data_IF_922598741773
#
_entry.id   IF_922598741773
#
_cell.length_a   1.000
_cell.length_b   1.000
_cell.length_c   1.000
_cell.angle_alpha   90.00
_cell.angle_beta   90.00
_cell.angle_gamma   90.00
#
_symmetry.space_group_name_H-M   'P 1'
#
loop_
_entity.id
_entity.type
_entity.pdbx_description
1 polymer ?
#
# COMPACT_ATOMS: atom_id res chain seq x y z
N UNK A 1 9.61 -16.48 -7.44
CA UNK A 1 9.00 -16.12 -6.04
C UNK A 1 7.52 -15.35 -6.09
N UNK A 2 8.57 -14.18 -6.25
CA UNK A 2 7.23 -12.65 -6.84
C UNK A 2 6.36 -13.05 -7.74
N UNK A 3 6.48 -13.43 -8.54
CA UNK A 3 5.68 -13.88 -9.75
C UNK A 3 4.54 -14.20 -8.88
N UNK A 4 4.78 -15.68 -8.38
CA UNK A 4 4.00 -16.68 -7.32
C UNK A 4 2.93 -16.07 -6.35
N UNK A 5 3.66 -14.90 -5.42
CA UNK A 5 3.16 -13.93 -4.70
C UNK A 5 2.10 -12.87 -5.31
N UNK A 6 2.28 -12.47 -6.68
CA UNK A 6 1.41 -11.78 -7.21
C UNK A 6 0.14 -12.46 -7.59
N UNK A 7 0.51 -13.50 -8.15
CA UNK A 7 -1.05 -14.35 -8.63
C UNK A 7 -1.72 -15.25 -7.52
N UNK A 8 -1.21 -15.37 -6.15
CA UNK A 8 -1.90 -15.14 -5.16
C UNK A 8 -2.99 -13.94 -4.77
N UNK A 9 -1.93 -12.62 -4.26
CA UNK A 9 -2.11 -11.32 -3.80
C UNK A 9 -3.45 -10.81 -4.88
N UNK A 10 -3.63 -11.00 -5.87
CA UNK A 10 -4.53 -10.29 -7.14
C UNK A 10 -5.82 -10.73 -6.64
N UNK A 11 -6.36 -12.52 -5.93
CA UNK A 11 -7.50 -12.65 -6.23
C UNK A 11 -7.78 -12.37 -4.48
N UNK A 12 -6.85 -12.40 -3.58
CA UNK A 12 -7.35 -11.48 -2.49
C UNK A 12 -7.66 -9.55 -2.26
N UNK A 13 -6.81 -9.50 -3.09
CA UNK A 13 -6.94 -8.40 -3.14
C UNK A 13 -8.84 -7.83 -3.88
N UNK A 14 -9.07 -8.51 -4.82
CA UNK A 14 -10.27 -8.58 -5.21
C UNK A 14 -11.17 -8.92 -4.32
N UNK A 15 -11.30 -9.72 -3.66
CA UNK A 15 -12.30 -10.81 -2.97
C UNK A 15 -12.80 -9.83 -1.96
N UNK A 16 -11.16 -9.45 -0.98
CA UNK A 16 -11.31 -8.85 0.44
C UNK A 16 -11.69 -7.27 0.32
N UNK A 17 -11.11 -6.50 -0.95
CA UNK A 17 -11.42 -5.57 -1.73
C UNK A 17 -13.04 -5.37 -1.75
N UNK A 18 -13.65 -6.30 -2.30
CA UNK A 18 -15.20 -6.05 -2.97
C UNK A 18 -15.78 -6.09 -1.27
N UNK A 19 -15.16 -6.54 -0.22
CA UNK A 19 -15.82 -7.19 0.95
C UNK A 19 -15.75 -5.60 1.94
N UNK A 20 -14.71 -5.06 1.38
CA UNK A 20 -14.29 -3.99 1.71
C UNK A 20 -15.36 -2.43 1.40
N UNK A 21 -15.05 -2.15 0.16
CA UNK A 21 -15.99 -1.72 -1.18
C UNK A 21 -17.22 -1.38 -0.49
N UNK A 22 -18.04 -2.78 -0.52
CA UNK A 22 -19.15 -2.40 -0.34
C UNK A 22 -19.78 -1.29 1.16
N UNK A 23 -19.32 -1.78 2.19
CA UNK A 23 -19.64 -1.46 3.34
C UNK A 23 -19.39 0.18 3.57
N UNK A 24 -18.04 0.87 2.52
CA UNK A 24 -17.49 2.04 2.35
C UNK A 24 -18.64 2.82 1.80
N UNK A 25 -19.09 2.36 -0.03
CA UNK A 25 -19.85 2.76 -0.38
C UNK A 25 -20.78 3.21 0.04
N UNK A 26 -21.68 2.34 0.71
CA UNK A 26 -22.96 2.48 1.62
C UNK A 26 -22.47 3.41 2.52
N UNK A 27 -21.66 3.52 3.27
CA UNK A 27 -21.29 4.70 4.61
C UNK A 27 -20.89 6.08 3.74
N UNK A 28 -20.70 6.03 2.59
CA UNK A 28 -20.13 7.58 1.59
C UNK A 28 -21.54 8.23 1.01
N UNK A 29 -22.41 6.83 0.67
CA UNK A 29 -23.91 7.57 0.23
C UNK A 29 -24.91 7.92 1.42
N UNK A 30 -24.72 7.35 2.31
CA UNK A 30 -25.27 8.16 3.63
C UNK A 30 -24.84 9.43 4.17
N UNK A 31 -23.59 9.81 3.97
CA UNK A 31 -22.68 10.53 4.48
C UNK A 31 -22.59 11.74 3.29
N UNK A 32 -23.41 11.67 1.98
CA UNK A 32 -23.68 12.48 0.65
C UNK A 32 -22.38 12.85 0.36
N UNK A 33 -21.47 12.02 0.90
CA UNK A 33 -20.08 12.35 -0.14
C UNK A 33 -20.01 11.63 -1.49
N UNK A 34 -20.42 11.98 -2.68
CA UNK A 34 -20.37 11.39 -3.97
C UNK A 34 -19.09 11.17 -4.39
N UNK A 35 -17.90 12.03 -3.97
CA UNK A 35 -16.78 11.96 -4.33
C UNK A 35 -16.10 10.42 -3.86
N UNK A 36 -16.52 10.48 -2.92
CA UNK A 36 -15.91 9.37 -2.57
C UNK A 36 -16.04 7.72 -2.83
N UNK A 37 -17.47 7.89 -3.23
CA UNK A 37 -18.22 6.59 -3.87
C UNK A 37 -17.60 6.62 -5.47
N UNK A 38 -17.60 7.67 -6.02
CA UNK A 38 -16.35 7.78 -7.66
C UNK A 38 -15.14 7.22 -7.22
N UNK A 39 -13.93 7.70 -5.92
CA UNK A 39 -13.06 7.34 -5.92
C UNK A 39 -12.70 5.51 -5.82
N UNK A 40 -13.42 5.32 -4.57
CA UNK A 40 -13.69 4.22 -4.35
C UNK A 40 -14.03 3.26 -5.12
N UNK A 41 -15.36 3.23 -6.14
CA UNK A 41 -15.73 2.56 -7.48
C UNK A 41 -14.69 2.21 -8.49
N UNK A 42 -13.93 3.73 -8.80
CA UNK A 42 -12.89 3.53 -9.85
C UNK A 42 -11.61 3.09 -9.12
N UNK A 43 -11.47 2.95 -7.91
CA UNK A 43 -10.35 1.92 -7.70
C UNK A 43 -10.24 0.52 -8.06
N UNK A 44 -11.27 0.28 -6.85
CA UNK A 44 -11.88 -1.06 -7.13
C UNK A 44 -11.42 -1.55 -8.86
N UNK A 45 -12.50 -1.33 -9.64
CA UNK A 45 -12.63 -0.98 -10.77
C UNK A 45 -11.18 -1.52 -11.49
N UNK A 46 -10.08 -0.72 -11.49
CA UNK A 46 -8.51 -0.82 -11.85
C UNK A 46 -8.32 -1.99 -10.87
N UNK A 47 -8.66 -2.38 -9.71
CA UNK A 47 -8.21 -3.33 -9.07
C UNK A 47 -8.34 -4.32 -9.95
N UNK A 48 -9.70 -4.77 -10.29
CA UNK A 48 -10.62 -5.41 -10.56
C UNK A 48 -9.61 -6.03 -12.26
N UNK A 49 -9.85 -4.99 -13.27
CA UNK A 49 -9.05 -5.14 -14.04
C UNK A 49 -7.42 -5.44 -14.28
N UNK A 50 -6.37 -4.78 -13.41
CA UNK A 50 -5.16 -4.92 -13.47
C UNK A 50 -5.23 -6.96 -13.17
N UNK A 51 -6.25 -7.14 -12.27
CA UNK A 51 -5.91 -8.46 -11.72
C UNK A 51 -6.23 -9.49 -13.35
N UNK A 52 -7.51 -9.19 -13.61
CA UNK A 52 -7.57 -9.89 -14.58
C UNK A 52 -6.77 -9.79 -16.25
N UNK A 53 -6.49 -8.82 -16.10
CA UNK A 53 -5.45 -8.91 -17.69
C UNK A 53 -4.36 -9.51 -17.56
N UNK A 54 -3.88 -10.95 -18.12
CA UNK A 54 -3.16 -11.64 -18.31
C UNK A 54 -2.18 -11.13 -19.47
N UNK A 55 -1.62 -10.18 -20.07
CA UNK A 55 -1.01 -9.77 -20.48
C UNK A 55 -0.35 -9.27 -20.59
N UNK A 56 -0.41 -8.16 -18.95
CA UNK A 56 0.28 -7.60 -18.81
C UNK A 56 1.35 -8.20 -17.67
N UNK A 57 2.75 -7.62 -17.29
CA UNK A 57 3.95 -7.76 -16.44
C UNK A 57 2.95 -7.72 -15.29
N UNK A 58 3.68 -8.55 -14.41
CA UNK A 58 3.89 -8.65 -12.97
C UNK A 58 4.25 -7.53 -12.60
N UNK A 59 5.47 -7.34 -12.62
CA UNK A 59 6.35 -5.61 -12.68
C UNK A 59 4.79 -4.79 -12.46
N UNK A 60 4.37 -4.51 -13.66
CA UNK A 60 3.50 -3.01 -14.23
C UNK A 60 2.36 -3.71 -13.04
N UNK A 61 1.62 -5.18 -12.90
CA UNK A 61 0.51 -5.02 -11.75
C UNK A 61 1.00 -4.62 -10.94
N UNK A 62 1.92 -5.25 -10.10
CA UNK A 62 2.56 -4.53 -8.88
C UNK A 62 2.58 -2.81 -8.80
N UNK A 63 3.06 -2.21 -9.34
CA UNK A 63 3.07 -0.83 -9.74
C UNK A 63 1.82 -0.46 -9.46
N UNK A 64 0.83 -0.72 -10.16
CA UNK A 64 -0.11 -0.45 -10.04
C UNK A 64 -0.85 -0.54 -9.17
N UNK A 65 -1.16 -1.61 -8.14
CA UNK A 65 -2.08 -2.13 -7.34
C UNK A 65 -1.27 -0.54 -5.87
N UNK A 66 -0.16 -0.85 -5.75
CA UNK A 66 1.04 -0.08 -4.82
C UNK A 66 0.33 1.44 -5.71
N UNK A 67 0.70 2.10 -6.31
CA UNK A 67 0.50 3.45 -7.00
C UNK A 67 -1.49 3.43 -6.48
N UNK A 68 -2.06 2.81 -7.15
CA UNK A 68 -3.47 2.69 -6.71
C UNK A 68 -4.21 2.90 -4.87
N UNK A 69 -3.37 2.27 -4.19
CA UNK A 69 -3.62 1.94 -2.65
C UNK A 69 -3.16 3.47 -2.26
N UNK A 70 -1.88 3.68 -2.79
CA UNK A 70 -1.29 5.11 -2.43
C UNK A 70 -2.09 6.18 -2.56
N UNK A 71 -2.98 6.40 -3.54
CA UNK A 71 -3.36 7.83 -4.37
C UNK A 71 -4.62 7.60 -3.60
N UNK A 72 -5.15 6.20 -3.30
CA UNK A 72 -6.60 5.82 -2.43
C UNK A 72 -6.31 6.85 -1.10
N UNK A 73 -5.21 6.13 -0.38
CA UNK A 73 -4.55 6.59 0.92
C UNK A 73 -4.66 7.98 1.33
N UNK A 74 -3.77 9.00 0.03
CA UNK A 74 -3.71 10.46 0.24
C UNK A 74 -5.14 10.98 0.02
N UNK A 75 -5.91 10.39 -1.01
CA UNK A 75 -7.30 11.04 -1.24
C UNK A 75 -8.62 10.92 -0.03
N UNK A 76 -8.19 9.67 0.80
CA UNK A 76 -8.71 9.97 1.99
C UNK A 76 -8.88 10.97 3.01
N UNK A 77 -6.99 10.89 3.20
CA UNK A 77 -6.96 11.68 4.13
C UNK A 77 -7.02 13.09 3.62
N UNK A 78 -7.16 13.62 2.38
CA UNK A 78 -7.50 14.79 2.40
C UNK A 78 -9.35 14.88 2.24
N UNK A 79 -9.98 13.80 1.37
CA UNK A 79 -11.22 14.52 1.62
C UNK A 79 -11.78 14.30 3.10
N UNK A 80 -11.62 13.07 3.93
CA UNK A 80 -12.19 12.53 4.75
C UNK A 80 -11.76 13.20 6.00
N UNK A 81 -10.28 13.39 6.04
CA UNK A 81 -9.17 13.28 6.96
C UNK A 81 -9.30 12.55 8.65
N UNK A 82 -9.58 12.78 9.45
CA UNK A 82 -9.65 12.13 10.48
C UNK A 82 -10.33 11.32 10.38
N UNK A 83 -11.22 11.28 9.80
CA UNK A 83 -12.45 9.93 10.08
C UNK A 83 -12.43 9.21 8.94
N UNK A 84 -11.11 9.10 8.11
CA UNK A 84 -11.00 8.21 7.08
C UNK A 84 -9.98 7.45 7.29
N UNK A 85 -10.15 6.05 6.33
CA UNK A 85 -8.95 4.74 6.57
C UNK A 85 -7.67 5.28 5.59
N UNK A 86 -7.34 6.57 5.78
CA UNK A 86 -6.17 7.37 5.04
C UNK A 86 -4.76 6.34 5.20
N UNK A 87 -4.79 6.44 6.86
CA UNK A 87 -3.10 6.10 7.20
C UNK A 87 -3.15 4.93 6.96
N UNK A 88 -3.94 3.59 6.66
CA UNK A 88 -4.43 2.91 6.75
C UNK A 88 -3.77 1.78 5.77
N UNK A 89 -4.17 3.28 4.52
CA UNK A 89 -3.74 2.37 3.39
C UNK A 89 -2.65 3.24 2.83
N UNK A 90 -1.81 3.78 3.55
CA UNK A 90 -0.34 4.08 3.41
C UNK A 90 0.07 3.63 4.33
N UNK A 91 0.44 3.04 5.11
CA UNK A 91 0.73 1.96 5.70
C UNK A 91 1.19 0.72 5.24
N UNK A 92 -0.58 0.17 4.69
CA UNK A 92 -0.40 -1.36 3.86
C UNK A 92 0.69 -1.04 2.28
N UNK A 93 0.54 -0.34 2.03
CA UNK A 93 1.47 0.61 0.83
C UNK A 93 3.13 0.08 0.72
N UNK A 94 3.67 0.46 1.90
CA UNK A 94 5.41 -0.28 1.83
C UNK A 94 5.82 -1.86 2.07
N UNK A 95 4.40 -2.05 3.29
CA UNK A 95 4.41 -3.39 3.61
C UNK A 95 3.97 -4.40 2.12
N UNK A 96 3.21 -4.31 1.41
CA UNK A 96 2.96 -4.57 0.25
C UNK A 96 4.33 -4.56 -0.60
N UNK A 97 4.53 -3.51 -0.74
CA UNK A 97 5.85 -2.60 -2.09
C UNK A 97 7.23 -4.15 -1.65
N UNK A 98 7.44 -4.19 -0.35
CA UNK A 98 8.38 -5.64 -0.09
C UNK A 98 8.04 -6.87 -0.23
N UNK A 99 6.40 -7.10 -0.77
CA UNK A 99 6.61 -8.62 -0.56
C UNK A 99 6.76 -8.53 -2.36
N UNK A 100 6.11 -7.80 -2.86
CA UNK A 100 5.56 -7.79 -4.78
C UNK A 100 7.00 -7.32 -5.51
N UNK A 101 7.81 -6.58 -4.83
CA UNK A 101 8.53 -5.80 -5.62
C UNK A 101 9.84 -6.00 -5.18
N UNK A 102 10.10 -5.77 -3.71
CA UNK A 102 11.47 -5.70 -2.41
C UNK A 102 11.56 -4.48 -2.02
N UNK A 103 12.68 -4.34 -1.13
CA UNK A 103 13.06 -3.58 -0.26
C UNK A 103 13.33 -2.36 -0.81
N UNK A 104 13.81 -2.35 -2.17
CA UNK A 104 13.63 -0.95 -2.87
C UNK A 104 12.56 -0.23 -2.92
N UNK A 105 11.83 -0.91 -3.40
CA UNK A 105 10.30 -0.14 -3.71
C UNK A 105 10.05 0.30 -2.04
N UNK A 106 9.68 -0.47 -1.26
CA UNK A 106 9.35 -0.61 -0.13
C UNK A 106 10.09 0.59 0.87
N UNK A 107 11.22 0.97 0.43
CA UNK A 107 12.03 1.99 1.38
C UNK A 107 11.17 3.18 0.46
N UNK A 108 11.14 3.53 -0.78
CA UNK A 108 10.29 4.63 -1.67
C UNK A 108 9.50 4.58 -1.28
N UNK A 109 8.48 3.49 -0.94
CA UNK A 109 7.42 4.01 -0.39
C UNK A 109 6.68 4.31 0.89
N UNK A 110 8.12 4.62 1.99
CA UNK A 110 8.17 5.19 3.52
C UNK A 110 8.61 6.39 2.98
N UNK A 111 9.28 6.77 2.42
CA UNK A 111 9.65 7.69 1.84
C UNK A 111 8.67 8.95 1.41
N UNK A 112 7.77 8.18 0.34
CA UNK A 112 6.60 9.39 -0.29
C UNK A 112 5.63 8.81 0.89
N UNK A 113 5.85 8.37 1.98
CA UNK A 113 4.99 8.78 2.98
C UNK A 113 5.41 9.84 3.88
N UNK A 114 6.49 9.94 4.12
CA UNK A 114 7.28 10.84 4.91
C UNK A 114 6.80 12.07 4.33
N UNK A 115 6.96 12.35 2.59
CA UNK A 115 6.60 13.13 1.87
C UNK A 115 5.44 13.66 2.18
N UNK A 116 4.23 12.94 1.88
CA UNK A 116 2.96 13.58 2.37
C UNK A 116 2.73 14.20 3.72
N UNK A 117 3.28 13.07 4.67
CA UNK A 117 3.12 14.03 5.91
C UNK A 117 3.88 15.43 6.22
N UNK A 118 4.89 15.61 5.96
CA UNK A 118 5.15 16.65 5.30
C UNK A 118 4.39 17.70 4.80
N UNK A 119 4.08 17.52 3.44
CA UNK A 119 3.19 18.33 2.79
C UNK A 119 1.45 18.89 3.59
N UNK A 120 1.15 17.30 3.79
CA UNK A 120 -0.06 17.97 4.90
C UNK A 120 -0.06 19.04 6.00
N UNK A 121 1.33 18.44 6.87
CA UNK A 121 1.69 19.44 7.51
C UNK A 121 1.59 20.68 7.31
N UNK A 122 2.34 21.32 6.46
CA UNK A 122 2.48 22.41 5.64
C UNK A 122 0.64 22.97 5.46
N UNK A 123 0.11 22.23 4.59
CA UNK A 123 -0.99 22.85 4.09
C UNK A 123 -1.81 23.16 5.38
N UNK A 124 -1.67 22.22 6.86
CA UNK A 124 -3.00 22.57 8.07
C UNK A 124 -1.86 23.57 8.51
N UNK A 125 -0.58 24.18 8.41
CA UNK A 125 0.15 24.98 9.16
C UNK A 125 -0.18 26.46 8.31
N UNK A 126 -0.53 26.71 7.19
CA UNK A 126 -0.26 27.87 6.26
C UNK A 126 -2.15 27.87 6.44
N UNK A 127 -2.87 26.85 6.64
CA UNK A 127 -4.47 27.08 7.07
C UNK A 127 -5.24 26.55 5.31
N UNK A 128 -4.19 25.86 4.58
CA UNK A 128 -4.57 26.26 3.09
C UNK A 128 -5.47 24.68 2.90
N UNK A 129 -7.02 25.54 3.16
CA UNK A 129 -8.40 25.24 2.92
C UNK A 129 -8.07 23.81 1.55
N UNK A 130 -8.22 22.45 2.04
CA UNK A 130 -8.39 21.69 0.57
C UNK A 130 -9.10 20.39 1.87
N UNK A 131 -10.19 19.68 1.35
CA UNK A 131 -11.02 18.63 2.01
C UNK A 131 -11.19 18.50 3.50
N UNK A 132 -11.21 17.87 3.96
CA UNK A 132 -11.17 17.58 5.69
C UNK A 132 -10.04 17.34 6.22
N UNK A 133 -8.82 18.14 5.14
CA UNK A 133 -7.36 17.83 6.35
C UNK A 133 -7.31 18.45 7.51
N UNK A 134 -7.82 19.62 7.21
CA UNK A 134 -8.14 21.25 8.16
C UNK A 134 -8.45 20.49 9.58
N UNK A 135 -9.54 19.41 9.57
CA UNK A 135 -10.27 19.02 11.31
C UNK A 135 -9.07 18.38 11.91
N UNK A 136 -7.66 18.14 11.09
CA UNK A 136 -6.79 17.88 12.38
C UNK A 136 -6.05 19.86 12.84
N UNK A 137 -5.83 19.38 14.21
CA UNK A 137 -4.51 20.51 14.73
C UNK A 137 -3.22 20.01 14.50
N UNK A 138 -2.61 20.76 13.70
CA UNK A 138 -0.86 20.59 13.69
C UNK A 138 -0.68 19.76 14.97
N UNK A 139 -1.13 20.24 16.10
CA UNK A 139 -0.31 19.43 17.29
C UNK A 139 -0.74 17.40 17.04
N UNK A 140 -1.88 17.45 16.85
CA UNK A 140 -3.14 16.64 16.49
C UNK A 140 -2.14 15.98 15.23
N UNK A 141 -1.48 16.65 14.35
CA UNK A 141 -1.33 15.62 12.57
C UNK A 141 0.19 15.58 13.06
N UNK A 142 1.08 16.04 13.56
CA UNK A 142 2.30 15.94 14.02
C UNK A 142 2.22 14.42 14.80
N UNK A 143 1.68 14.53 15.93
CA UNK A 143 1.26 13.10 16.78
C UNK A 143 0.84 11.80 16.01
N UNK A 144 -0.27 12.43 15.33
CA UNK A 144 -0.65 11.24 13.88
C UNK A 144 0.49 10.62 12.97
N UNK A 145 1.02 11.87 12.45
CA UNK A 145 1.88 11.36 11.19
C UNK A 145 3.02 10.91 11.78
N UNK A 146 3.58 11.07 13.09
CA UNK A 146 4.66 10.57 13.42
C UNK A 146 4.62 9.14 13.71
N UNK A 147 3.59 8.59 14.50
CA UNK A 147 3.51 7.58 14.75
C UNK A 147 3.10 6.44 13.58
N UNK A 148 2.22 7.11 12.28
CA UNK A 148 1.58 6.42 11.34
C UNK A 148 3.35 5.83 10.55
N UNK A 149 4.49 7.12 10.58
CA UNK A 149 6.00 6.73 9.78
C UNK A 149 6.07 5.57 10.52
N UNK A 150 6.52 5.63 12.03
CA UNK A 150 7.27 4.85 12.91
C UNK A 150 6.34 3.50 12.75
N UNK A 151 5.38 3.49 12.64
CA UNK A 151 4.28 2.21 12.73
C UNK A 151 4.75 1.36 10.71
N UNK A 152 5.11 2.18 9.88
CA UNK A 152 4.82 1.62 8.71
C UNK A 152 6.46 1.54 8.33
N UNK A 153 7.54 2.02 9.13
CA UNK A 153 8.92 1.42 9.16
C UNK A 153 8.79 0.43 10.38
N UNK A 154 8.27 -0.02 11.13
CA UNK A 154 8.44 -0.93 12.33
C UNK A 154 7.58 -2.32 11.59
N UNK A 155 6.74 -1.94 10.78
CA UNK A 155 5.86 -3.13 10.33
C UNK A 155 6.54 -3.72 8.37
N UNK A 156 7.21 -2.85 8.20
CA UNK A 156 7.82 -3.18 6.83
C UNK A 156 9.60 -3.41 6.49
N UNK A 157 10.00 -3.31 7.38
CA UNK A 157 11.60 -3.47 7.87
C UNK A 157 11.91 -4.79 7.89
N UNK A 158 11.43 -5.13 9.13
CA UNK A 158 11.49 -6.44 9.74
C UNK A 158 10.92 -7.79 8.55
N UNK A 159 9.81 -7.45 8.29
CA UNK A 159 9.19 -8.14 7.19
C UNK A 159 9.95 -7.94 5.80
N UNK A 160 10.67 -7.13 5.50
CA UNK A 160 12.13 -7.29 4.57
C UNK A 160 12.94 -8.10 4.64
N UNK A 161 13.40 -7.66 6.06
CA UNK A 161 14.76 -8.79 6.57
C UNK A 161 13.84 -10.26 6.59
N UNK A 162 13.17 -10.56 6.82
CA UNK A 162 12.39 -12.07 6.77
C UNK A 162 12.57 -12.46 5.65
N UNK A 163 11.78 -11.64 4.55
CA UNK A 163 11.89 -12.07 2.72
C UNK A 163 13.44 -12.01 2.53
N UNK A 164 14.05 -11.37 2.43
CA UNK A 164 15.64 -11.37 1.90
C UNK A 164 16.20 -12.31 2.18
N UNK A 165 16.00 -12.48 3.99
CA UNK A 165 16.54 -13.90 4.27
C UNK A 165 16.15 -15.22 3.93
N UNK A 166 14.79 -15.22 3.57
CA UNK A 166 13.92 -16.52 2.73
C UNK A 166 14.61 -16.72 1.67
N UNK A 167 14.56 -15.59 0.81
CA UNK A 167 15.59 -15.68 -0.35
C UNK A 167 16.66 -16.41 -0.71
N UNK A 168 17.99 -15.48 0.14
CA UNK A 168 19.21 -16.49 0.47
C UNK A 168 19.28 -17.39 0.62
N UNK A 169 18.35 -17.77 1.60
CA UNK A 169 18.36 -20.20 2.19
C UNK A 169 18.03 -20.02 1.27
N UNK A 170 17.08 -20.06 0.45
CA UNK A 170 16.55 -20.61 -0.74
C UNK A 170 17.59 -20.81 -2.17
N UNK A 171 18.26 -19.53 -1.99
CA UNK A 171 19.36 -19.62 -3.09
C UNK A 171 20.34 -20.57 -2.48
N UNK A 172 20.65 -20.56 -1.21
CA UNK A 172 22.50 -21.35 -0.59
C UNK A 172 21.56 -22.80 -0.99
N UNK A 173 20.68 -23.77 -0.28
CA UNK A 173 20.02 -25.02 -0.46
C UNK A 173 19.99 -25.17 -1.50
N UNK A 174 19.41 -24.37 -2.94
CA UNK A 174 19.88 -24.61 -4.36
C UNK A 174 21.45 -24.74 -4.85
N UNK A 175 21.39 -24.33 -4.37
CA UNK A 175 23.34 -24.01 -5.04
C UNK A 175 23.86 -25.80 -4.18
N UNK A 176 23.82 -25.81 -2.91
CA UNK A 176 24.43 -26.94 -1.97
C UNK A 176 23.70 -28.61 -3.11
N UNK A 177 22.54 -28.28 -3.75
CA UNK A 177 21.80 -29.36 -4.21
C UNK A 177 22.77 -29.58 -5.68
N UNK A 178 22.67 -28.63 -6.65
CA UNK A 178 23.46 -28.71 -7.64
C UNK A 178 24.33 -29.15 -7.67
N UNK A 179 25.68 -29.29 -6.74
CA UNK A 179 26.62 -29.32 -5.93
C UNK A 179 26.91 -30.81 -6.15
N UNK A 180 26.20 -31.57 -5.53
CA UNK A 180 25.82 -33.10 -5.01
C UNK A 180 25.51 -33.59 -6.02
N UNK A 181 24.76 -33.17 -7.33
CA UNK A 181 24.44 -34.31 -8.11
C UNK A 181 25.43 -34.13 -9.56
N UNK A 182 26.26 -32.46 -8.88
CA UNK A 182 27.32 -32.84 -10.16
C UNK A 182 28.67 -33.95 -9.63
N UNK A 183 28.49 -34.28 -8.16
CA UNK A 183 29.66 -35.17 -7.80
C UNK A 183 29.22 -36.71 -7.72
N UNK A 184 27.85 -36.95 -7.73
CA UNK A 184 27.68 -38.47 -7.80
C UNK A 184 26.99 -38.66 -9.23
N UNK A 185 27.24 -37.83 -10.56
CA UNK A 185 27.47 -37.74 -12.01
C UNK A 185 28.95 -38.08 -12.30
#
# INVERSE_FOLDING_TARGET
MREKIILYLCPVFVIFGFITYIPSVIASVRANLWSIVIIDTAVYAVMVINCMLTKISNTIKSITILTVGFLLGVLLLVFIGPYGAGTIWLIFVPVIAVAMIGLKAAVVSILANVFVVIILAALIFFKIRIGLINAYSLDAWIAVGSNFIIISIVTTIPLAVIINGLNKSFFTVKKTKDVLEKKCS
#
